data_IF_122577580292
#
_entry.id   IF_122577580292
#
_cell.length_a   1.000
_cell.length_b   1.000
_cell.length_c   1.000
_cell.angle_alpha   90.00
_cell.angle_beta   90.00
_cell.angle_gamma   90.00
#
_symmetry.space_group_name_H-M   'P 1'
#
loop_
_entity.id
_entity.type
_entity.pdbx_description
1 polymer ?
#
# COMPACT_ATOMS: atom_id res chain seq x y z
N UNK A 1 -2.92 3.61 48.96
CA UNK A 1 -2.81 3.56 47.47
C UNK A 1 -2.78 2.04 46.75
N UNK A 2 -3.92 1.52 46.50
CA UNK A 2 -4.34 0.69 45.70
C UNK A 2 -3.48 0.77 43.96
N UNK A 3 -2.30 0.05 44.06
CA UNK A 3 -1.41 0.16 42.62
C UNK A 3 -2.74 -0.47 41.67
N UNK A 4 -3.31 0.70 40.50
CA UNK A 4 -4.47 0.51 39.73
C UNK A 4 -2.85 -0.62 38.55
N UNK A 5 -3.12 -1.90 38.83
CA UNK A 5 -2.64 -2.73 38.02
C UNK A 5 -3.54 -2.09 36.40
N UNK A 6 -2.46 -1.63 35.84
CA UNK A 6 -2.58 -0.63 33.99
C UNK A 6 -2.36 -2.19 33.57
N UNK A 7 -3.53 -2.88 33.12
CA UNK A 7 -3.37 -3.75 31.95
C UNK A 7 -3.45 -3.42 30.79
N UNK A 8 -1.61 -4.05 30.28
CA UNK A 8 -0.95 -3.14 29.46
C UNK A 8 -0.77 -4.58 28.73
N UNK A 9 -2.27 -4.37 27.74
CA UNK A 9 -2.40 -5.00 26.54
C UNK A 9 -1.60 -4.38 25.46
N UNK A 10 -0.83 -5.05 24.87
CA UNK A 10 0.24 -5.17 23.95
C UNK A 10 0.00 -4.28 22.45
N UNK A 11 -0.14 -2.68 23.04
CA UNK A 11 -0.39 -1.80 21.76
C UNK A 11 0.73 -1.09 21.87
N UNK A 12 1.74 -1.33 21.94
CA UNK A 12 3.35 -0.73 22.67
C UNK A 12 3.66 -0.97 21.27
N UNK A 13 3.53 -2.09 20.41
CA UNK A 13 4.27 -2.20 19.10
C UNK A 13 3.83 -1.55 18.11
N UNK A 14 2.35 -1.50 17.88
CA UNK A 14 1.44 -1.17 16.94
C UNK A 14 1.66 0.75 17.07
N UNK A 15 2.16 1.48 18.30
CA UNK A 15 1.86 3.07 18.20
C UNK A 15 3.77 3.33 18.04
N UNK A 16 4.48 1.79 18.15
CA UNK A 16 6.10 2.33 17.66
C UNK A 16 5.89 2.28 16.08
N UNK A 17 5.23 1.54 15.44
CA UNK A 17 5.09 1.79 14.14
C UNK A 17 4.45 2.38 13.48
N UNK A 18 3.47 3.22 14.21
CA UNK A 18 2.74 4.41 13.42
C UNK A 18 3.30 5.54 13.57
N UNK A 19 4.58 5.75 14.82
CA UNK A 19 5.83 6.55 15.03
C UNK A 19 6.54 6.61 14.42
N UNK A 20 7.04 5.43 13.60
CA UNK A 20 7.82 4.94 12.49
C UNK A 20 7.29 5.34 11.23
N UNK A 21 6.40 5.42 11.36
CA UNK A 21 5.92 5.31 9.81
C UNK A 21 5.66 6.97 9.78
N UNK A 22 5.06 7.91 10.59
CA UNK A 22 5.33 9.49 11.06
C UNK A 22 6.77 9.86 10.98
N UNK A 23 7.69 9.15 11.36
CA UNK A 23 9.18 9.74 11.06
C UNK A 23 9.59 9.70 9.62
N UNK A 24 9.16 8.29 8.85
CA UNK A 24 9.53 8.18 7.61
C UNK A 24 8.84 9.26 6.67
N UNK A 25 7.72 9.63 7.00
CA UNK A 25 6.54 10.89 6.11
C UNK A 25 7.40 12.54 6.42
N UNK A 26 8.22 12.20 7.96
CA UNK A 26 8.79 13.95 7.96
C UNK A 26 10.41 13.95 7.51
N UNK A 27 10.98 12.43 7.31
CA UNK A 27 12.17 12.21 6.35
C UNK A 27 11.73 12.46 5.20
N UNK A 28 10.58 12.02 4.45
CA UNK A 28 10.60 11.95 2.88
C UNK A 28 10.09 14.03 2.42
N UNK A 29 9.33 14.19 3.82
CA UNK A 29 9.66 15.79 3.07
C UNK A 29 10.63 16.67 3.02
N UNK A 30 11.52 16.48 4.36
CA UNK A 30 13.07 17.19 4.61
C UNK A 30 13.47 16.63 3.97
N UNK A 31 13.90 15.26 3.00
CA UNK A 31 14.93 15.16 2.24
C UNK A 31 14.43 15.56 0.78
N UNK A 32 12.98 15.53 0.53
CA UNK A 32 12.69 15.33 -0.82
C UNK A 32 11.35 16.61 -1.06
N UNK A 33 11.58 17.67 -0.51
CA UNK A 33 10.77 18.45 -0.44
C UNK A 33 9.60 18.91 -1.67
N UNK A 34 10.29 18.78 -2.74
CA UNK A 34 9.75 19.54 -3.78
C UNK A 34 8.63 18.34 -4.71
N UNK A 35 9.26 17.39 -4.55
CA UNK A 35 8.45 15.72 -4.25
C UNK A 35 7.56 15.27 -4.06
N UNK A 36 7.56 15.95 -2.63
CA UNK A 36 6.15 15.74 -1.84
C UNK A 36 5.60 16.64 -2.19
N UNK A 37 5.75 17.38 -1.95
CA UNK A 37 4.92 18.88 -2.88
C UNK A 37 3.89 18.27 -3.88
N UNK A 38 4.77 17.91 -5.12
CA UNK A 38 4.32 17.34 -5.97
C UNK A 38 3.20 15.95 -6.10
N UNK A 39 3.89 15.06 -5.06
CA UNK A 39 3.41 13.76 -5.01
C UNK A 39 1.70 14.12 -3.69
N UNK A 40 1.98 14.88 -3.23
CA UNK A 40 0.64 15.75 -2.24
C UNK A 40 -0.58 16.45 -3.35
N UNK A 41 0.41 17.15 -4.41
CA UNK A 41 -0.56 17.57 -5.20
C UNK A 41 -1.42 16.62 -6.26
N UNK A 42 -0.86 15.69 -6.55
CA UNK A 42 -1.62 14.38 -6.97
C UNK A 42 -3.23 14.17 -6.49
N UNK A 43 -3.61 14.48 -5.30
CA UNK A 43 -5.03 14.65 -4.91
C UNK A 43 -5.68 15.71 -5.34
N UNK A 44 -5.03 17.24 -5.82
CA UNK A 44 -5.64 18.37 -6.34
C UNK A 44 -5.70 18.17 -7.94
N UNK A 45 -4.72 17.84 -8.46
CA UNK A 45 -4.49 18.14 -10.04
C UNK A 45 -3.92 17.33 -11.06
N UNK A 46 -3.75 15.94 -10.56
CA UNK A 46 -3.49 14.51 -11.41
C UNK A 46 -2.41 14.94 -12.56
N UNK A 47 -1.72 16.35 -12.11
CA UNK A 47 -0.46 16.58 -13.31
C UNK A 47 0.86 16.10 -13.37
N UNK A 48 1.42 15.21 -11.85
CA UNK A 48 2.17 14.45 -11.58
C UNK A 48 2.68 13.54 -12.62
N UNK A 49 2.02 13.03 -13.22
CA UNK A 49 2.52 12.17 -14.04
C UNK A 49 3.07 12.47 -15.95
N UNK A 50 2.80 13.44 -15.34
CA UNK A 50 3.85 14.47 -16.63
C UNK A 50 5.42 14.91 -16.33
N UNK A 51 5.52 14.94 -15.41
CA UNK A 51 7.79 15.24 -15.02
C UNK A 51 8.20 14.13 -14.87
N UNK A 52 7.73 13.40 -15.63
CA UNK A 52 9.31 12.30 -15.86
C UNK A 52 10.10 13.11 -16.71
N UNK A 53 10.98 13.37 -16.13
CA UNK A 53 11.85 14.60 -16.70
C UNK A 53 13.23 15.06 -15.95
N UNK A 54 14.06 13.79 -15.55
CA UNK A 54 15.63 14.71 -15.23
C UNK A 54 16.52 14.10 -14.12
N UNK A 55 15.64 13.36 -13.40
CA UNK A 55 16.99 13.22 -12.34
C UNK A 55 16.41 11.28 -11.52
N UNK A 56 16.99 10.73 -12.18
CA UNK A 56 16.65 8.92 -11.96
C UNK A 56 16.99 8.59 -10.46
N UNK A 57 18.43 9.37 -10.23
CA UNK A 57 18.50 8.90 -8.82
C UNK A 57 18.13 9.21 -7.46
N UNK A 58 17.37 10.40 -7.45
CA UNK A 58 16.73 11.33 -6.49
C UNK A 58 14.74 10.34 -6.47
N UNK A 59 14.76 10.01 -7.70
CA UNK A 59 13.63 9.44 -7.89
C UNK A 59 13.31 8.02 -7.31
N UNK A 60 14.37 7.61 -7.11
CA UNK A 60 14.60 5.81 -6.73
C UNK A 60 14.29 5.96 -5.04
N UNK A 61 15.77 7.06 -4.42
CA UNK A 61 15.36 7.28 -2.76
C UNK A 61 13.76 7.84 -2.63
N UNK A 62 13.32 8.57 -2.97
CA UNK A 62 11.97 8.76 -2.72
C UNK A 62 10.67 7.63 -2.71
N UNK A 63 10.94 7.18 -3.81
CA UNK A 63 9.97 5.88 -4.28
C UNK A 63 10.57 5.38 -3.67
N UNK A 64 11.41 4.28 -2.81
CA UNK A 64 11.52 3.58 -1.76
C UNK A 64 11.40 3.71 -0.45
N UNK A 65 11.18 5.11 -0.21
CA UNK A 65 10.83 5.52 1.24
C UNK A 65 9.18 5.56 1.02
N UNK A 66 8.59 5.93 -0.18
CA UNK A 66 7.36 6.06 0.24
C UNK A 66 6.91 4.61 0.13
N UNK A 67 7.35 3.33 -0.71
CA UNK A 67 7.20 1.95 -0.49
C UNK A 67 6.93 1.53 0.34
N UNK A 68 8.24 1.98 1.79
CA UNK A 68 8.15 1.39 2.43
C UNK A 68 6.84 1.93 3.77
N UNK A 69 6.57 3.29 3.60
CA UNK A 69 5.12 3.93 4.38
C UNK A 69 3.95 2.79 3.50
N UNK A 70 4.29 2.70 2.16
CA UNK A 70 3.09 2.33 1.74
C UNK A 70 2.61 0.84 1.96
N UNK A 71 3.82 -0.61 2.15
CA UNK A 71 3.83 -1.09 2.99
C UNK A 71 3.59 -1.17 5.17
N UNK A 72 3.78 -0.63 5.40
CA UNK A 72 3.51 -0.32 6.97
C UNK A 72 2.41 0.09 7.18
N UNK A 73 1.76 1.09 5.96
CA UNK A 73 0.26 1.52 6.61
C UNK A 73 -0.53 0.60 6.20
N UNK A 74 -0.40 0.05 5.12
CA UNK A 74 -1.30 -1.18 4.02
C UNK A 74 -1.32 -2.43 5.39
N UNK A 75 -0.24 -3.06 5.85
CA UNK A 75 0.04 -3.91 6.93
C UNK A 75 -0.57 -3.73 8.14
N UNK A 76 -0.70 -2.44 8.89
CA UNK A 76 -1.38 -1.60 10.03
C UNK A 76 -3.04 -1.91 9.36
N UNK A 77 -3.26 -1.21 8.58
CA UNK A 77 -4.73 -1.43 8.76
C UNK A 77 -4.98 -3.09 8.46
N UNK A 78 -4.74 -3.92 7.85
CA UNK A 78 -4.62 -5.31 7.32
C UNK A 78 -4.85 -6.19 9.35
N UNK A 79 -3.60 -6.06 9.82
CA UNK A 79 -3.61 -6.05 11.59
C UNK A 79 -4.96 -5.33 12.03
N UNK A 80 -5.24 -4.43 11.80
CA UNK A 80 -6.76 -4.01 12.80
C UNK A 80 -7.97 -4.41 11.96
N UNK A 81 -8.18 -4.64 11.49
CA UNK A 81 -9.02 -5.37 10.28
C UNK A 81 -9.15 -6.76 11.23
N UNK A 82 -7.97 -7.60 11.05
CA UNK A 82 -7.89 -9.21 11.50
C UNK A 82 -8.72 -8.80 13.69
N UNK A 83 -7.89 -7.80 13.69
CA UNK A 83 -8.38 -7.05 15.51
C UNK A 83 -10.14 -6.89 15.67
N UNK A 84 -10.20 -6.67 14.63
CA UNK A 84 -12.04 -6.26 14.63
C UNK A 84 -12.97 -7.44 14.50
N UNK A 85 -12.63 -8.31 13.51
CA UNK A 85 -13.41 -9.09 13.16
C UNK A 85 -12.88 -10.62 14.41
N UNK A 86 -12.03 -10.66 14.84
CA UNK A 86 -11.58 -11.70 15.78
C UNK A 86 -11.68 -11.40 17.49
N UNK A 87 -12.91 -12.22 17.41
CA UNK A 87 -12.81 -12.06 19.20
C UNK A 87 -12.19 -12.51 20.50
N UNK A 88 -11.21 -13.30 19.92
CA UNK A 88 -10.26 -13.79 20.87
C UNK A 88 -8.92 -13.47 21.28
N UNK A 89 -8.68 -13.16 22.63
CA UNK A 89 -7.43 -12.77 22.80
C UNK A 89 -6.69 -13.60 22.35
N UNK A 90 -5.49 -12.55 21.16
CA UNK A 90 -4.79 -13.44 20.74
C UNK A 90 -3.19 -13.35 21.82
N UNK A 91 -2.72 -14.26 21.55
CA UNK A 91 -1.85 -14.50 23.22
C UNK A 91 -0.55 -14.17 22.22
N UNK A 92 -0.28 -13.49 21.13
CA UNK A 92 0.99 -13.09 20.03
C UNK A 92 0.46 -11.82 19.44
N UNK A 93 -0.12 -11.14 19.76
CA UNK A 93 -0.27 -9.65 18.88
C UNK A 93 0.72 -8.89 17.90
N UNK A 94 2.16 -8.81 18.97
CA UNK A 94 3.23 -7.90 17.77
C UNK A 94 3.92 -9.07 17.02
N UNK A 95 3.77 -10.47 17.08
CA UNK A 95 4.49 -11.65 16.24
C UNK A 95 3.21 -11.72 15.10
N UNK A 96 2.13 -11.49 15.41
CA UNK A 96 1.03 -11.26 14.08
C UNK A 96 1.51 -10.02 13.45
N UNK A 97 1.48 -8.91 13.94
CA UNK A 97 1.72 -7.76 13.20
C UNK A 97 3.04 -7.85 12.19
N UNK A 98 3.93 -8.14 12.76
CA UNK A 98 5.62 -8.52 12.45
C UNK A 98 5.33 -9.83 10.99
N UNK A 99 4.41 -10.59 11.33
CA UNK A 99 4.19 -11.39 9.81
C UNK A 99 3.53 -11.05 9.47
N UNK A 100 2.25 -9.81 9.32
CA UNK A 100 1.51 -9.40 7.90
C UNK A 100 2.63 -8.71 7.67
N UNK A 101 3.55 -7.79 7.79
CA UNK A 101 4.15 -6.59 7.73
C UNK A 101 5.11 -7.33 6.73
N UNK A 102 5.95 -8.46 7.18
CA UNK A 102 6.67 -9.68 6.13
C UNK A 102 6.35 -9.81 5.26
N UNK A 103 4.67 -11.11 5.25
CA UNK A 103 4.38 -11.51 4.27
C UNK A 103 3.83 -10.37 3.05
N UNK A 104 3.51 -9.28 3.72
CA UNK A 104 2.77 -8.19 2.49
C UNK A 104 3.85 -7.24 2.11
N UNK A 105 4.84 -7.05 3.38
CA UNK A 105 6.13 -6.45 2.00
C UNK A 105 6.84 -7.83 1.10
N UNK A 106 6.75 -9.07 1.30
CA UNK A 106 6.98 -9.93 0.46
C UNK A 106 6.65 -9.73 -0.83
N UNK A 107 5.30 -10.16 -0.60
CA UNK A 107 4.31 -9.90 -1.92
C UNK A 107 4.32 -8.71 -3.48
N UNK A 108 4.53 -8.08 -2.61
CA UNK A 108 4.78 -6.11 -2.76
C UNK A 108 6.25 -6.31 -4.30
N UNK A 109 7.21 -6.68 -2.93
CA UNK A 109 8.32 -6.79 -3.89
C UNK A 109 8.80 -7.61 -5.10
N UNK A 110 8.06 -9.66 -4.93
CA UNK A 110 7.52 -10.12 -5.63
C UNK A 110 6.99 -9.85 -7.37
N UNK A 111 6.20 -9.19 -6.84
CA UNK A 111 5.40 -8.56 -7.98
C UNK A 111 5.84 -7.78 -8.53
N UNK A 112 6.74 -6.05 -7.73
CA UNK A 112 7.82 -5.53 -8.59
C UNK A 112 8.65 -6.41 -9.68
N UNK A 113 9.64 -7.29 -8.93
CA UNK A 113 10.59 -8.13 -9.44
C UNK A 113 10.03 -8.88 -10.68
N UNK A 114 8.59 -9.40 -10.46
CA UNK A 114 8.01 -10.26 -12.19
C UNK A 114 7.91 -9.23 -13.18
N UNK A 115 7.25 -8.01 -12.35
CA UNK A 115 6.57 -7.08 -13.77
C UNK A 115 7.78 -6.75 -14.30
N UNK A 116 9.30 -6.09 -13.51
CA UNK A 116 10.39 -6.22 -14.36
C UNK A 116 10.66 -6.90 -14.94
N UNK A 117 10.94 -8.13 -14.84
CA UNK A 117 11.35 -9.82 -15.48
C UNK A 117 10.35 -9.64 -16.96
N UNK A 118 9.42 -9.21 -16.81
CA UNK A 118 8.61 -9.23 -17.91
C UNK A 118 8.58 -8.25 -18.37
N UNK A 119 9.20 -6.98 -18.04
CA UNK A 119 9.64 -5.67 -18.96
C UNK A 119 11.13 -6.34 -20.04
N UNK A 120 11.79 -6.62 -19.27
CA UNK A 120 13.41 -7.16 -19.88
C UNK A 120 12.85 -8.33 -21.15
N UNK A 121 12.32 -9.60 -20.94
CA UNK A 121 11.78 -10.43 -21.45
C UNK A 121 11.68 -9.75 -22.67
N UNK A 122 11.00 -8.92 -22.77
CA UNK A 122 9.78 -8.84 -24.01
C UNK A 122 10.43 -7.00 -24.90
N UNK A 123 11.69 -6.81 -24.11
CA UNK A 123 12.27 -5.52 -24.44
C UNK A 123 11.37 -4.34 -24.45
N UNK A 124 10.20 -4.22 -23.19
CA UNK A 124 9.31 -2.98 -23.52
C UNK A 124 9.40 -2.20 -21.99
N UNK A 125 10.69 -2.57 -21.31
CA UNK A 125 11.38 -1.55 -20.53
C UNK A 125 11.21 -0.14 -20.23
N UNK A 126 10.51 0.49 -21.01
CA UNK A 126 10.69 1.99 -21.22
C UNK A 126 8.65 2.16 -20.66
N UNK A 127 7.81 1.28 -21.51
CA UNK A 127 6.46 1.35 -21.51
C UNK A 127 6.21 0.82 -20.02
N UNK A 128 6.90 -0.27 -19.49
CA UNK A 128 6.43 -1.37 -17.92
C UNK A 128 6.68 -0.34 -17.36
N UNK A 129 8.35 0.19 -17.47
CA UNK A 129 8.90 1.10 -16.35
C UNK A 129 8.22 2.22 -15.63
N UNK A 130 7.17 3.11 -17.17
CA UNK A 130 6.50 4.41 -17.05
C UNK A 130 5.03 4.02 -16.21
N UNK A 131 4.55 2.80 -16.66
CA UNK A 131 2.93 1.86 -15.61
C UNK A 131 3.65 1.65 -14.23
N UNK A 132 4.54 1.35 -14.02
CA UNK A 132 5.29 0.83 -12.88
C UNK A 132 5.14 1.48 -11.93
N UNK A 133 5.92 2.92 -12.49
CA UNK A 133 6.07 3.86 -11.56
C UNK A 133 4.49 4.70 -11.39
N UNK A 134 3.77 4.79 -12.17
CA UNK A 134 2.72 5.63 -11.84
C UNK A 134 1.69 4.67 -11.14
N UNK A 135 1.33 3.19 -11.43
CA UNK A 135 0.95 2.27 -10.48
C UNK A 135 1.20 2.51 -9.11
N UNK A 136 2.62 2.56 -8.86
CA UNK A 136 2.79 2.78 -7.62
C UNK A 136 2.70 4.06 -6.56
N UNK A 137 3.39 4.85 -7.43
CA UNK A 137 2.59 6.43 -6.81
C UNK A 137 1.42 6.61 -6.24
N UNK A 138 0.12 6.00 -7.39
CA UNK A 138 -1.25 6.19 -7.14
C UNK A 138 -1.43 5.19 -5.98
N UNK A 139 -1.11 3.95 -5.82
CA UNK A 139 -0.90 2.84 -4.38
C UNK A 139 0.13 3.91 -3.33
N UNK A 140 0.98 4.42 -3.89
CA UNK A 140 1.29 4.77 -2.35
C UNK A 140 0.71 6.33 -1.48
N UNK A 141 -0.05 7.32 -2.61
CA UNK A 141 -0.71 7.79 -2.06
C UNK A 141 -2.36 7.32 -2.08
N UNK A 142 -2.70 6.45 -2.06
CA UNK A 142 -3.66 5.78 -1.70
C UNK A 142 -3.62 5.26 0.25
N UNK A 143 -2.20 4.75 0.35
CA UNK A 143 -2.09 4.21 1.29
C UNK A 143 -1.95 5.39 2.75
N UNK A 144 -1.50 6.60 2.49
CA UNK A 144 -1.57 7.83 2.97
C UNK A 144 -2.79 7.95 3.94
N UNK A 145 -3.52 7.69 3.50
CA UNK A 145 -5.14 8.38 3.24
C UNK A 145 -5.72 6.91 4.07
N UNK A 146 -5.29 5.69 3.89
CA UNK A 146 -5.05 4.74 4.49
C UNK A 146 -4.46 4.58 5.96
N UNK A 147 -3.36 5.52 6.00
CA UNK A 147 -2.78 5.40 7.28
C UNK A 147 -3.44 6.49 8.43
N UNK A 148 -3.86 7.42 7.34
CA UNK A 148 -4.57 8.79 8.50
C UNK A 148 -6.18 8.08 9.08
N UNK A 149 -6.53 7.72 8.34
CA UNK A 149 -7.78 6.91 8.27
C UNK A 149 -7.67 5.61 9.49
N UNK A 150 -6.52 4.94 9.80
CA UNK A 150 -6.04 3.98 10.69
C UNK A 150 -5.57 4.41 11.60
N UNK A 151 -5.43 5.67 12.10
CA UNK A 151 -4.79 6.54 13.84
C UNK A 151 -6.47 6.60 13.80
N UNK A 152 -7.32 7.08 12.83
CA UNK A 152 -8.68 7.47 13.72
C UNK A 152 -9.11 5.83 14.11
N UNK A 153 -8.98 4.75 13.65
CA UNK A 153 -9.41 3.76 14.04
C UNK A 153 -8.80 2.94 15.30
N UNK A 154 -7.46 3.82 15.45
CA UNK A 154 -6.68 3.35 16.59
C UNK A 154 -7.28 4.09 17.80
N UNK A 155 -7.25 5.27 17.88
CA UNK A 155 -7.49 6.30 18.97
C UNK A 155 -8.42 6.91 18.76
N UNK A 156 -9.41 6.73 18.15
CA UNK A 156 -10.42 7.85 18.68
C UNK A 156 -11.49 7.11 19.08
N UNK A 157 -12.40 7.31 19.97
CA UNK A 157 -13.57 6.72 20.75
C UNK A 157 -15.08 6.63 19.88
N UNK A 158 -14.77 6.69 18.57
CA UNK A 158 -16.00 6.53 17.41
C UNK A 158 -16.18 5.19 17.68
N UNK A 159 -17.38 4.38 17.14
CA UNK A 159 -17.57 2.89 16.84
C UNK A 159 -17.35 2.42 15.58
N UNK A 160 -15.89 1.75 16.36
CA UNK A 160 -15.24 1.01 15.24
C UNK A 160 -15.35 0.57 14.05
N UNK A 161 -17.02 -0.58 14.10
CA UNK A 161 -17.51 -1.20 12.54
C UNK A 161 -17.93 0.04 11.56
N UNK A 162 -19.25 0.89 11.47
CA UNK A 162 -19.24 1.74 10.90
C UNK A 162 -18.11 3.19 10.53
N UNK A 163 -16.91 3.38 10.90
CA UNK A 163 -15.71 3.57 10.79
C UNK A 163 -15.25 2.63 9.61
N UNK A 164 -14.99 1.57 10.04
CA UNK A 164 -14.18 0.61 9.37
C UNK A 164 -14.83 -0.02 7.91
N UNK A 165 -16.25 0.19 7.55
CA UNK A 165 -16.69 -0.12 6.38
C UNK A 165 -16.90 1.05 5.84
N UNK A 166 -16.58 2.40 6.32
CA UNK A 166 -16.70 3.88 5.51
C UNK A 166 -14.79 3.92 4.79
N UNK A 167 -14.34 3.45 5.79
CA UNK A 167 -12.22 3.41 5.50
C UNK A 167 -12.23 1.76 3.68
N UNK A 168 -13.22 1.05 4.10
CA UNK A 168 -13.03 -0.26 3.08
C UNK A 168 -14.38 0.43 1.76
N UNK A 169 -14.88 1.45 1.83
CA UNK A 169 -15.66 2.21 0.96
C UNK A 169 -15.18 3.07 0.35
N UNK A 170 -14.40 3.84 0.89
CA UNK A 170 -13.36 4.79 0.58
C UNK A 170 -12.02 4.11 -0.22
N UNK A 171 -11.23 2.97 0.65
CA UNK A 171 -10.48 1.82 -0.48
C UNK A 171 -11.17 1.38 -1.60
N UNK A 172 -12.27 0.91 -1.72
CA UNK A 172 -12.88 0.77 -3.34
C UNK A 172 -12.43 2.00 -4.54
N UNK A 173 -12.90 2.92 -3.81
CA UNK A 173 -13.50 4.24 -4.63
C UNK A 173 -11.80 4.56 -5.42
N UNK A 174 -10.94 4.58 -4.60
CA UNK A 174 -9.36 5.29 -4.85
C UNK A 174 -8.66 3.94 -5.60
N UNK A 175 -9.12 2.73 -5.66
CA UNK A 175 -8.86 1.76 -6.56
C UNK A 175 -9.04 1.40 -7.89
N UNK A 176 -10.71 1.96 -8.01
CA UNK A 176 -10.79 2.10 -9.38
C UNK A 176 -10.83 3.12 -9.44
N UNK A 177 -10.95 4.20 -9.11
CA UNK A 177 -10.15 5.45 -9.76
C UNK A 177 -9.08 5.36 -10.15
N UNK A 178 -8.05 4.66 -9.36
CA UNK A 178 -6.82 4.53 -9.90
C UNK A 178 -6.74 3.37 -11.49
N UNK A 179 -7.58 2.44 -11.23
CA UNK A 179 -7.54 1.37 -12.26
C UNK A 179 -8.17 2.03 -13.71
N UNK A 180 -8.91 3.16 -13.40
CA UNK A 180 -9.87 3.68 -14.36
C UNK A 180 -8.73 4.80 -15.17
N UNK A 181 -8.22 5.43 -14.76
CA UNK A 181 -7.01 6.71 -14.85
C UNK A 181 -5.91 5.68 -15.38
N UNK A 182 -5.44 4.36 -15.22
CA UNK A 182 -4.35 3.56 -15.79
C UNK A 182 -5.03 3.32 -17.21
N UNK A 183 -6.24 3.07 -17.19
CA UNK A 183 -7.15 1.98 -18.39
C UNK A 183 -6.98 3.51 -19.50
N UNK A 184 -7.48 4.44 -19.04
CA UNK A 184 -7.45 5.19 -19.87
C UNK A 184 -6.91 5.96 -20.46
N UNK A 185 -5.11 6.26 -19.62
CA UNK A 185 -4.31 6.65 -20.40
C UNK A 185 -3.94 5.29 -21.12
N UNK A 186 -3.73 4.29 -21.01
CA UNK A 186 -3.35 3.00 -21.99
C UNK A 186 -4.23 2.36 -22.68
N UNK A 187 -5.52 3.17 -23.48
CA UNK A 187 -6.26 2.60 -23.65
C UNK A 187 -6.19 1.88 -25.42
N UNK A 188 -5.16 3.08 -25.79
CA UNK A 188 -4.99 2.69 -27.35
C UNK A 188 -3.63 1.34 -27.55
N UNK A 189 -3.07 1.14 -26.70
CA UNK A 189 -1.91 0.20 -25.75
C UNK A 189 -3.13 -1.62 -25.89
N UNK A 190 -3.69 -0.79 -24.91
CA UNK A 190 -4.53 -1.86 -24.55
C UNK A 190 -5.23 -2.61 -25.46
N UNK A 191 -6.31 -1.53 -26.22
CA UNK A 191 -7.73 -2.41 -27.21
C UNK A 191 -6.55 -2.30 -28.21
N UNK A 192 -4.97 -2.65 -28.44
CA UNK A 192 -4.57 -3.55 -29.47
C UNK A 192 -4.13 -5.19 -29.03
N UNK A 193 -3.90 -5.49 -27.99
CA UNK A 193 -3.41 -6.52 -26.48
C UNK A 193 -4.90 -6.87 -26.01
N UNK A 194 -5.85 -6.88 -25.84
CA UNK A 194 -6.80 -7.07 -24.69
C UNK A 194 -6.54 -8.81 -24.12
N UNK A 195 -6.28 -9.73 -24.94
CA UNK A 195 -6.19 -10.66 -24.72
C UNK A 195 -4.94 -10.82 -23.67
N UNK A 196 -3.92 -10.64 -23.67
CA UNK A 196 -2.89 -10.43 -23.36
C UNK A 196 -2.63 -9.69 -21.83
N UNK A 197 -3.85 -8.57 -21.76
CA UNK A 197 -4.08 -7.70 -20.43
C UNK A 197 -5.05 -8.60 -19.49
N UNK A 198 -5.48 -9.24 -20.05
CA UNK A 198 -6.75 -10.06 -18.99
C UNK A 198 -5.97 -11.46 -18.60
N UNK A 199 -4.51 -11.72 -19.49
CA UNK A 199 -4.15 -12.63 -19.00
C UNK A 199 -3.31 -12.39 -18.23
N UNK A 200 -2.56 -11.11 -18.12
CA UNK A 200 -1.70 -10.33 -17.18
C UNK A 200 -2.46 -10.03 -15.92
N UNK A 201 -3.66 -9.93 -15.68
CA UNK A 201 -4.26 -9.76 -14.76
C UNK A 201 -4.65 -10.82 -14.33
N UNK A 202 -5.03 -11.65 -14.56
CA UNK A 202 -4.58 -13.36 -13.69
C UNK A 202 -4.30 -13.65 -13.63
N UNK A 203 -2.67 -13.47 -14.15
CA UNK A 203 -1.89 -14.61 -13.74
C UNK A 203 -0.88 -13.91 -12.83
N UNK A 204 -0.72 -12.64 -12.97
CA UNK A 204 -0.07 -11.91 -11.79
C UNK A 204 -0.60 -10.97 -10.47
N UNK A 205 -1.84 -10.68 -10.68
CA UNK A 205 -2.53 -9.87 -10.06
C UNK A 205 -3.26 -10.72 -9.21
N UNK A 206 -4.07 -11.86 -9.49
CA UNK A 206 -4.81 -12.44 -9.02
C UNK A 206 -4.65 -13.74 -8.59
N UNK A 207 -3.68 -15.07 -9.26
CA UNK A 207 -2.76 -15.98 -8.74
C UNK A 207 -2.33 -15.98 -7.48
N UNK A 208 -0.80 -14.79 -6.95
CA UNK A 208 -0.69 -14.61 -5.75
C UNK A 208 -1.66 -15.25 -5.00
N UNK A 209 -2.56 -14.23 -4.76
CA UNK A 209 -3.91 -14.19 -3.54
C UNK A 209 -4.68 -16.03 -3.54
N UNK A 210 -4.82 -16.14 -4.82
CA UNK A 210 -5.37 -17.90 -4.86
C UNK A 210 -4.65 -18.66 -4.19
N UNK A 211 -2.86 -18.90 -4.80
CA UNK A 211 -1.96 -19.46 -4.26
C UNK A 211 -1.75 -19.02 -2.47
N UNK A 212 -1.60 -18.30 -1.82
CA UNK A 212 -2.00 -17.58 -0.45
C UNK A 212 -3.27 -17.88 0.52
N UNK A 213 -4.20 -17.95 -0.75
CA UNK A 213 -5.57 -17.95 0.34
C UNK A 213 -5.71 -20.16 0.34
N UNK A 214 -5.01 -21.05 -0.50
CA UNK A 214 -4.85 -22.13 -0.71
C UNK A 214 -4.03 -22.79 0.34
N UNK A 215 -2.62 -21.92 0.15
CA UNK A 215 -1.49 -22.20 1.72
C UNK A 215 -2.16 -22.33 2.97
N UNK A 216 -2.81 -21.15 3.13
CA UNK A 216 -3.73 -21.12 4.52
C UNK A 216 -4.45 -21.54 5.28
N UNK A 217 -5.61 -21.88 4.09
CA UNK A 217 -6.81 -23.09 4.52
C UNK A 217 -6.57 -24.11 4.72
N UNK A 218 -4.72 -24.71 4.01
CA UNK A 218 -4.50 -26.22 4.15
C UNK A 218 -3.86 -26.86 5.29
N UNK A 219 -3.42 -25.65 6.16
CA UNK A 219 -3.30 -26.00 7.74
C UNK A 219 -4.12 -25.51 8.62
#
# INVERSE_FOLDING_TARGET
MEAIERYISSNDLLTIIILFVLLLLVLGKALFHNRFEDFTSLATSGKFLMIKSREHKLLFGFNVLMLTVHILSVSLFVFLTFRLFTSQTLENQGSLLLRIITAYGFIVLLKFTVEKIIANVFDIDEIIDTYIFQKQTYLNFISLIIFGLSLFLVYSDIPRLPLFYLIIVLIIIALSYTLYTIINKNLRLISRFWFYFILYICALEIAPYVILYKLITKY
#
